data_IF_265747498444
#
_entry.id   IF_265747498444
#
_cell.length_a   1.000
_cell.length_b   1.000
_cell.length_c   1.000
_cell.angle_alpha   90.00
_cell.angle_beta   90.00
_cell.angle_gamma   90.00
#
_symmetry.space_group_name_H-M   'P 1'
#
loop_
_entity.id
_entity.type
_entity.pdbx_description
1 polymer ?
#
# COMPACT_ATOMS: atom_id res chain seq x y z
N UNK A 1 -7.84 -22.29 -6.91
CA UNK A 1 -8.58 -22.00 -5.73
C UNK A 1 -8.59 -20.47 -5.83
N UNK A 2 -9.83 -20.31 -6.27
CA UNK A 2 -10.58 -19.12 -6.48
C UNK A 2 -10.33 -18.34 -4.95
N UNK A 3 -9.74 -17.23 -4.47
CA UNK A 3 -10.04 -16.77 -3.35
C UNK A 3 -11.63 -15.80 -3.25
N UNK A 4 -12.15 -15.95 -2.10
CA UNK A 4 -13.32 -15.68 -1.75
C UNK A 4 -13.73 -14.12 -1.25
N UNK A 5 -14.54 -13.56 -1.64
CA UNK A 5 -14.38 -12.48 -0.98
C UNK A 5 -14.15 -12.25 0.12
N UNK A 6 -14.37 -12.47 1.09
CA UNK A 6 -14.44 -12.93 2.67
C UNK A 6 -12.77 -12.94 2.66
N UNK A 7 -12.30 -13.54 2.35
CA UNK A 7 -10.87 -14.21 2.66
C UNK A 7 -10.05 -13.22 2.50
N UNK A 8 -10.33 -12.45 1.08
CA UNK A 8 -9.47 -11.54 0.84
C UNK A 8 -9.61 -10.15 1.68
N UNK A 9 -10.64 -9.74 2.24
CA UNK A 9 -10.81 -8.76 3.53
C UNK A 9 -10.46 -8.84 4.63
N UNK A 10 -10.55 -10.33 5.10
CA UNK A 10 -10.14 -10.50 6.40
C UNK A 10 -8.57 -10.87 5.89
N UNK A 11 -8.09 -11.00 4.91
CA UNK A 11 -6.39 -10.70 5.35
C UNK A 11 -5.79 -9.41 4.84
N UNK A 12 -6.70 -8.58 4.30
CA UNK A 12 -6.26 -7.21 4.12
C UNK A 12 -6.65 -6.67 5.43
N UNK A 13 -7.69 -6.41 6.10
CA UNK A 13 -8.08 -6.17 7.70
C UNK A 13 -7.06 -6.69 8.50
N UNK A 14 -6.58 -7.72 8.41
CA UNK A 14 -5.67 -8.71 9.57
C UNK A 14 -4.07 -7.69 9.12
N UNK A 15 -3.81 -7.33 8.12
CA UNK A 15 -2.38 -7.14 7.35
C UNK A 15 -2.49 -5.56 8.06
N UNK A 16 -3.39 -4.91 7.49
CA UNK A 16 -3.54 -3.47 7.75
C UNK A 16 -3.70 -2.80 9.37
N UNK A 17 -4.66 -4.03 9.81
CA UNK A 17 -4.53 -3.94 11.24
C UNK A 17 -2.99 -4.25 12.29
N UNK A 18 -2.33 -5.06 11.80
CA UNK A 18 -1.15 -5.24 12.40
C UNK A 18 -0.27 -3.97 12.06
N UNK A 19 -0.49 -3.39 10.88
CA UNK A 19 0.56 -1.82 10.67
C UNK A 19 0.00 -1.10 11.38
N UNK A 20 -1.04 -0.99 11.51
CA UNK A 20 -1.70 0.26 12.59
C UNK A 20 -1.18 -0.08 13.91
N UNK A 21 -1.63 -1.54 13.93
CA UNK A 21 -1.17 -2.03 16.02
C UNK A 21 0.57 -1.81 16.44
N UNK A 22 1.36 -1.87 15.12
CA UNK A 22 2.68 -2.01 15.09
C UNK A 22 2.94 -0.01 15.03
N UNK A 23 1.94 0.67 14.01
CA UNK A 23 2.14 2.25 14.38
C UNK A 23 1.99 2.77 15.54
N UNK A 24 1.28 2.22 16.48
CA UNK A 24 0.77 2.46 18.08
C UNK A 24 1.49 2.45 18.81
N UNK A 25 2.43 1.01 18.65
CA UNK A 25 2.98 0.00 20.03
C UNK A 25 4.38 1.17 19.35
N UNK A 26 4.88 1.21 18.70
CA UNK A 26 6.46 2.11 18.33
C UNK A 26 6.13 3.56 18.62
N UNK A 27 5.31 4.21 18.65
CA UNK A 27 4.90 5.40 18.69
C UNK A 27 4.81 5.73 20.13
N UNK A 28 4.01 5.04 21.10
CA UNK A 28 4.26 4.66 22.69
C UNK A 28 5.36 4.32 22.99
N UNK A 29 6.10 3.25 22.13
CA UNK A 29 7.43 3.47 23.01
C UNK A 29 8.68 4.12 22.88
N UNK A 30 8.54 4.89 21.99
CA UNK A 30 9.81 5.93 21.19
C UNK A 30 8.50 7.30 21.42
N UNK A 31 7.94 7.63 22.65
CA UNK A 31 7.16 8.65 22.60
C UNK A 31 6.98 9.56 21.80
N UNK A 32 6.72 9.15 20.45
CA UNK A 32 6.46 10.05 19.39
C UNK A 32 5.15 10.35 19.35
N UNK A 33 4.70 11.95 19.51
CA UNK A 33 3.38 12.27 18.88
C UNK A 33 2.85 12.09 17.65
N UNK A 34 2.37 10.68 17.53
CA UNK A 34 1.43 10.44 15.77
C UNK A 34 0.71 11.98 15.30
N UNK A 35 -0.05 12.69 16.25
CA UNK A 35 -0.48 13.95 15.46
C UNK A 35 -0.19 15.42 15.94
N UNK A 36 0.38 16.04 15.10
CA UNK A 36 -0.50 16.39 13.91
C UNK A 36 0.50 15.70 12.85
N UNK A 37 0.21 14.96 12.15
CA UNK A 37 0.78 14.38 10.99
C UNK A 37 1.39 15.27 9.61
N UNK A 38 -0.10 16.67 9.59
CA UNK A 38 0.35 17.12 8.21
C UNK A 38 0.09 18.70 9.01
N UNK A 39 0.90 19.48 8.49
CA UNK A 39 0.33 21.39 8.68
C UNK A 39 0.01 21.56 7.52
N UNK A 40 -0.34 21.25 6.46
CA UNK A 40 -1.16 21.39 5.02
C UNK A 40 -1.84 20.15 4.12
N UNK A 41 -2.83 19.24 4.69
CA UNK A 41 -3.14 18.06 4.02
C UNK A 41 -3.21 18.33 2.92
N UNK A 42 -3.55 19.11 1.88
CA UNK A 42 -3.71 19.62 0.56
C UNK A 42 -2.39 19.18 -0.22
N UNK A 43 -0.92 19.77 0.42
CA UNK A 43 0.02 19.61 0.00
C UNK A 43 0.50 18.24 -0.21
N UNK A 44 0.40 17.09 1.02
CA UNK A 44 0.59 16.50 1.27
C UNK A 44 -0.23 15.08 0.99
N UNK A 45 -1.14 15.29 0.40
CA UNK A 45 -1.81 14.68 -0.69
C UNK A 45 -1.31 14.52 -1.85
N UNK A 46 -0.77 16.03 -2.25
CA UNK A 46 -0.23 16.27 -3.82
C UNK A 46 1.00 15.55 -3.69
N UNK A 47 2.06 15.63 -2.72
CA UNK A 47 3.24 15.25 -2.88
C UNK A 47 2.91 13.51 -2.38
N UNK A 48 2.42 13.02 -1.60
CA UNK A 48 2.01 11.30 -1.74
C UNK A 48 1.34 11.05 -3.28
N UNK A 49 1.04 11.69 -3.62
CA UNK A 49 0.15 11.60 -5.17
C UNK A 49 1.13 11.20 -6.30
N UNK A 50 2.14 12.50 -6.04
CA UNK A 50 3.27 12.60 -7.11
C UNK A 50 3.96 11.06 -6.58
N UNK A 51 4.53 11.13 -5.70
CA UNK A 51 5.07 10.12 -4.96
C UNK A 51 5.01 8.31 -5.53
N UNK A 52 3.45 8.49 -5.93
CA UNK A 52 3.18 6.86 -6.24
C UNK A 52 2.90 7.06 -7.98
N UNK A 53 3.40 7.94 -8.57
CA UNK A 53 3.69 8.19 -9.95
C UNK A 53 4.26 7.46 -10.43
N UNK A 54 5.35 7.29 -10.06
CA UNK A 54 6.60 6.48 -10.45
C UNK A 54 6.28 5.08 -10.51
N UNK A 55 6.06 4.34 -9.17
CA UNK A 55 5.98 2.80 -9.13
C UNK A 55 4.68 2.61 -9.89
N UNK A 56 3.70 3.54 -9.81
CA UNK A 56 2.22 3.17 -10.47
C UNK A 56 2.97 2.90 -12.35
N UNK A 57 3.31 4.03 -13.26
CA UNK A 57 3.89 4.13 -14.22
C UNK A 57 4.98 3.05 -14.97
N UNK A 58 5.88 2.43 -13.39
CA UNK A 58 6.39 1.18 -13.53
C UNK A 58 5.69 0.19 -13.70
N UNK A 59 4.42 0.11 -12.70
CA UNK A 59 3.54 -1.22 -12.77
C UNK A 59 2.61 -1.42 -14.23
N UNK A 60 2.27 -0.69 -14.56
CA UNK A 60 1.94 -0.37 -16.07
C UNK A 60 3.07 -0.72 -17.27
N UNK A 61 3.97 -0.23 -16.91
CA UNK A 61 5.04 -0.71 -17.74
C UNK A 61 5.42 -2.39 -17.96
N UNK A 62 5.77 -3.00 -16.76
CA UNK A 62 5.80 -4.43 -16.21
C UNK A 62 4.20 -5.31 -16.94
N UNK A 63 3.33 -4.59 -16.92
CA UNK A 63 2.07 -5.21 -17.91
C UNK A 63 2.13 -5.13 -18.82
N UNK A 64 2.85 -3.98 -19.64
CA UNK A 64 2.90 -4.00 -20.93
C UNK A 64 3.78 -5.05 -21.98
N UNK A 65 3.11 -5.69 -23.23
CA UNK A 65 3.83 -6.29 -24.47
C UNK A 65 5.00 -6.25 -24.29
N UNK A 66 5.80 -4.87 -23.91
CA UNK A 66 7.10 -4.57 -24.16
C UNK A 66 8.23 -5.39 -22.90
N UNK A 67 7.25 -5.24 -21.95
CA UNK A 67 8.20 -6.25 -20.71
C UNK A 67 8.26 -7.75 -20.93
N UNK A 68 7.11 -8.75 -22.15
CA UNK A 68 7.39 -9.87 -21.87
C UNK A 68 8.60 -10.26 -22.48
N UNK A 69 9.33 -9.78 -23.01
CA UNK A 69 10.58 -9.88 -23.78
C UNK A 69 11.74 -9.90 -22.72
N UNK A 70 11.69 -9.28 -21.52
CA UNK A 70 12.64 -9.40 -20.68
C UNK A 70 12.50 -10.27 -19.93
N UNK A 71 13.54 -11.43 -19.32
CA UNK A 71 13.06 -12.48 -18.72
C UNK A 71 12.57 -12.30 -17.06
N UNK A 72 13.10 -11.27 -16.40
CA UNK A 72 12.91 -10.85 -15.31
C UNK A 72 11.34 -9.88 -15.06
N UNK A 73 11.13 -9.34 -16.05
CA UNK A 73 9.88 -8.80 -16.15
C UNK A 73 8.82 -9.34 -16.96
N UNK A 74 8.86 -10.15 -17.34
CA UNK A 74 7.79 -11.51 -18.51
C UNK A 74 7.60 -12.16 -16.95
N UNK A 75 7.86 -12.54 -16.05
CA UNK A 75 8.10 -13.31 -14.97
C UNK A 75 6.75 -12.24 -14.11
N UNK A 76 7.83 -11.16 -13.76
CA UNK A 76 6.40 -10.21 -12.99
C UNK A 76 5.41 -9.89 -13.19
N UNK A 77 5.13 -10.03 -14.87
CA UNK A 77 3.49 -10.22 -15.89
C UNK A 77 2.76 -11.21 -15.57
N UNK A 78 3.90 -12.34 -15.37
CA UNK A 78 3.15 -13.67 -15.30
C UNK A 78 1.98 -13.90 -14.33
N UNK A 79 3.23 -13.32 -13.10
CA UNK A 79 2.77 -13.44 -11.74
C UNK A 79 1.59 -12.51 -11.28
N UNK A 80 1.91 -11.78 -11.54
CA UNK A 80 0.74 -10.44 -11.83
C UNK A 80 -0.77 -10.71 -12.51
N UNK A 81 -0.68 -11.33 -13.56
CA UNK A 81 -1.47 -11.94 -14.55
C UNK A 81 -2.48 -12.92 -13.57
N UNK A 82 -1.53 -14.35 -13.16
CA UNK A 82 -1.93 -15.90 -12.53
C UNK A 82 -2.36 -14.99 -11.37
N UNK A 83 -1.94 -14.54 -10.41
CA UNK A 83 -1.97 -14.96 -9.22
C UNK A 83 -2.32 -13.45 -8.26
N UNK A 84 -1.89 -12.12 -8.69
CA UNK A 84 -2.85 -11.07 -8.22
C UNK A 84 -4.09 -10.70 -9.18
N UNK A 85 -4.08 -10.84 -10.27
CA UNK A 85 -5.72 -10.99 -10.66
C UNK A 85 -6.67 -11.86 -10.33
N UNK A 86 -6.06 -12.71 -10.22
CA UNK A 86 -6.89 -14.39 -9.51
C UNK A 86 -7.10 -13.70 -8.09
N UNK A 87 -6.51 -13.23 -6.87
CA UNK A 87 -7.17 -12.60 -6.02
C UNK A 87 -8.11 -11.90 -5.87
N UNK A 88 -7.87 -10.15 -6.88
CA UNK A 88 -8.82 -9.58 -7.03
C UNK A 88 -10.22 -9.86 -7.54
N UNK A 89 -10.25 -11.05 -8.52
CA UNK A 89 -11.36 -11.12 -9.70
C UNK A 89 -12.55 -11.27 -9.10
N UNK A 90 -12.96 -11.64 -7.61
CA UNK A 90 -14.28 -11.32 -7.39
C UNK A 90 -14.33 -10.28 -6.24
N UNK A 91 -13.55 -9.10 -6.48
CA UNK A 91 -13.39 -8.08 -5.23
C UNK A 91 -14.84 -7.02 -6.03
N UNK A 92 -15.53 -6.09 -5.17
CA UNK A 92 -16.03 -5.35 -5.41
C UNK A 92 -15.64 -3.66 -5.30
N UNK A 93 -15.31 -2.75 -6.38
CA UNK A 93 -15.03 -1.54 -6.67
C UNK A 93 -15.00 -1.44 -4.98
N UNK A 94 -16.30 -0.96 -4.41
CA UNK A 94 -16.20 -0.55 -3.04
C UNK A 94 -14.96 -1.14 -2.09
N UNK A 95 -15.14 -2.45 -2.07
CA UNK A 95 -13.69 -3.36 -1.21
C UNK A 95 -12.52 -2.76 -1.04
N UNK A 96 -12.27 -2.23 -2.72
CA UNK A 96 -10.95 -2.03 -3.05
C UNK A 96 -10.76 -0.60 -2.31
N UNK A 97 -11.78 0.18 -2.32
CA UNK A 97 -11.82 1.72 -2.22
C UNK A 97 -11.59 1.11 -0.40
N UNK A 98 -12.27 1.02 0.09
CA UNK A 98 -11.68 0.55 1.70
C UNK A 98 -10.33 -0.30 2.27
N UNK A 99 -10.01 -1.09 1.24
CA UNK A 99 -8.57 -1.67 1.31
C UNK A 99 -7.67 -0.49 1.13
N UNK A 100 -7.47 -0.22 -0.23
CA UNK A 100 -6.97 1.47 -0.28
C UNK A 100 -6.92 2.59 0.94
N UNK A 101 -7.83 3.01 1.54
CA UNK A 101 -7.67 4.05 2.66
C UNK A 101 -7.43 3.27 3.80
N UNK A 102 -7.41 2.15 4.10
CA UNK A 102 -6.76 1.51 5.55
C UNK A 102 -5.17 1.36 5.14
N UNK A 103 -5.08 0.89 3.85
CA UNK A 103 -3.71 1.04 4.13
C UNK A 103 -2.94 2.18 3.34
N UNK A 104 -3.50 3.19 3.05
CA UNK A 104 -2.85 4.36 2.91
C UNK A 104 -3.11 4.97 4.58
N UNK A 105 -3.87 4.79 5.57
CA UNK A 105 -3.61 5.76 6.75
C UNK A 105 -2.94 4.59 7.75
N UNK A 106 -2.82 3.30 7.21
CA UNK A 106 -1.80 2.57 8.18
C UNK A 106 -0.03 2.47 7.91
N UNK A 107 -0.39 3.09 6.33
CA UNK A 107 1.22 3.06 5.98
C UNK A 107 1.59 4.79 6.32
N UNK A 108 0.82 5.66 6.35
CA UNK A 108 1.05 6.70 6.90
C UNK A 108 1.48 6.86 7.99
N UNK A 109 0.31 6.30 8.73
CA UNK A 109 0.95 6.35 10.32
C UNK A 109 2.06 6.03 10.63
N UNK A 110 2.39 4.19 10.06
CA UNK A 110 3.72 3.50 10.77
C UNK A 110 4.84 4.64 9.68
N UNK A 111 4.63 4.92 8.62
CA UNK A 111 6.11 5.30 7.56
C UNK A 111 6.66 6.46 8.04
N UNK A 112 5.05 7.61 8.26
CA UNK A 112 5.52 8.89 8.45
C UNK A 112 5.35 9.52 9.74
N UNK A 113 4.74 8.66 10.32
CA UNK A 113 4.18 8.89 11.51
C UNK A 113 5.32 8.56 12.62
N UNK A 114 5.53 7.30 12.03
CA UNK A 114 6.75 6.54 13.10
C UNK A 114 8.58 7.15 12.87
N UNK A 115 8.51 6.06 11.62
CA UNK A 115 9.89 5.41 11.26
C UNK A 115 10.26 6.99 10.58
N UNK A 116 9.60 7.63 10.06
CA UNK A 116 10.29 8.79 9.19
C UNK A 116 10.93 9.89 10.57
N UNK A 117 10.03 10.22 11.24
CA UNK A 117 10.63 10.82 12.76
C UNK A 117 11.48 10.07 13.28
N UNK A 118 11.24 8.94 13.36
CA UNK A 118 12.88 7.96 14.25
C UNK A 118 14.08 8.00 13.63
N UNK A 119 14.12 7.89 12.25
CA UNK A 119 15.21 8.02 11.01
C UNK A 119 15.32 8.98 10.97
N UNK A 120 14.96 10.68 11.33
CA UNK A 120 15.16 11.69 11.24
C UNK A 120 14.76 12.41 9.78
N UNK A 121 14.53 11.58 8.93
CA UNK A 121 14.42 11.83 6.95
C UNK A 121 12.91 13.02 7.18
N UNK A 122 13.70 14.01 6.53
CA UNK A 122 12.63 15.67 7.06
C UNK A 122 13.23 15.44 5.13
#
# INVERSE_FOLDING_TARGET
MGYTRTGLMVIALTVEGITLALAFLLSWYFDIPLLPLSGNVLRDVLTGTAGAVPPFVLLIFCLSKYAAGIPVLGSLRKTTLSDVKAVFANTRFADLVIISILAGLAEELLFRGVLQIRFGII
#
